data_IF_333419387884
#
_entry.id   IF_333419387884
#
_cell.length_a   1.000
_cell.length_b   1.000
_cell.length_c   1.000
_cell.angle_alpha   90.00
_cell.angle_beta   90.00
_cell.angle_gamma   90.00
#
_symmetry.space_group_name_H-M   'P 1'
#
loop_
_entity.id
_entity.type
_entity.pdbx_description
1 polymer ?
#
# COMPACT_ATOMS: atom_id res chain seq x y z
N UNK A 1 43.79 -19.18 -14.78
CA UNK A 1 43.05 -18.31 -14.56
C UNK A 1 42.14 -18.60 -15.13
N UNK A 2 40.99 -19.28 -14.75
CA UNK A 2 39.48 -18.82 -15.16
C UNK A 2 38.69 -18.28 -14.34
N UNK A 3 38.02 -16.66 -15.16
CA UNK A 3 37.34 -16.05 -14.67
C UNK A 3 35.93 -16.93 -14.51
N UNK A 4 35.44 -17.15 -13.22
CA UNK A 4 34.38 -17.49 -12.74
C UNK A 4 33.05 -16.30 -13.18
N UNK A 5 32.46 -15.91 -14.50
CA UNK A 5 31.75 -15.52 -14.72
C UNK A 5 30.23 -15.44 -13.11
N UNK A 6 29.98 -14.70 -12.36
CA UNK A 6 29.17 -14.73 -10.91
C UNK A 6 28.28 -14.20 -11.91
N UNK A 7 27.32 -15.72 -11.96
CA UNK A 7 25.85 -15.03 -12.28
C UNK A 7 24.63 -14.24 -11.94
N UNK A 8 25.04 -12.44 -11.85
CA UNK A 8 23.85 -12.30 -11.06
C UNK A 8 22.65 -13.00 -11.15
N UNK A 9 21.51 -13.24 -10.09
CA UNK A 9 20.63 -13.49 -9.86
C UNK A 9 19.85 -12.96 -10.76
N UNK A 10 18.91 -13.06 -11.77
CA UNK A 10 18.10 -12.76 -12.24
C UNK A 10 16.75 -11.88 -11.77
N UNK A 11 16.35 -10.70 -11.78
CA UNK A 11 15.40 -10.22 -10.98
C UNK A 11 14.25 -10.83 -10.68
N UNK A 12 14.26 -11.37 -9.54
CA UNK A 12 13.04 -12.52 -9.64
C UNK A 12 11.53 -11.78 -9.88
N UNK A 13 11.16 -12.80 -10.45
CA UNK A 13 9.75 -12.23 -11.74
C UNK A 13 8.31 -11.88 -10.65
N UNK A 14 8.02 -11.40 -10.49
CA UNK A 14 6.45 -11.65 -9.44
C UNK A 14 5.95 -12.68 -10.00
N UNK A 15 5.50 -13.43 -8.77
CA UNK A 15 4.48 -14.72 -9.48
C UNK A 15 3.24 -14.47 -9.48
N UNK A 16 2.01 -15.35 -10.33
CA UNK A 16 0.98 -15.25 -10.30
C UNK A 16 0.06 -14.46 -8.86
N UNK A 17 0.48 -14.98 -7.66
CA UNK A 17 0.53 -15.03 -6.37
C UNK A 17 0.34 -13.49 -6.05
N UNK A 18 1.45 -13.20 -6.10
CA UNK A 18 1.88 -11.43 -6.19
C UNK A 18 0.80 -10.37 -7.19
N UNK A 19 0.49 -11.20 -8.23
CA UNK A 19 -0.43 -10.21 -9.16
C UNK A 19 -2.04 -10.00 -8.60
N UNK A 20 -2.46 -11.55 -7.75
CA UNK A 20 -3.38 -11.60 -7.09
C UNK A 20 -3.72 -10.76 -6.06
N UNK A 21 -2.84 -10.47 -4.84
CA UNK A 21 -2.55 -9.87 -3.79
C UNK A 21 -2.85 -8.05 -4.71
N UNK A 22 -1.66 -8.44 -5.28
CA UNK A 22 -1.82 -6.45 -6.08
C UNK A 22 -3.07 -6.34 -6.52
N UNK A 23 -3.75 -7.02 -7.11
CA UNK A 23 -5.24 -6.86 -7.65
C UNK A 23 -6.39 -6.50 -6.49
N UNK A 24 -6.09 -7.48 -5.13
CA UNK A 24 -6.73 -7.17 -3.99
C UNK A 24 -6.63 -5.71 -3.26
N UNK A 25 -5.38 -5.59 -3.90
CA UNK A 25 -5.32 -3.44 -3.25
C UNK A 25 -5.78 -2.95 -3.97
N UNK A 26 -5.78 -2.85 -5.24
CA UNK A 26 -5.82 -2.03 -6.18
C UNK A 26 -7.89 -1.89 -6.04
N UNK A 27 -8.47 -3.04 -5.87
CA UNK A 27 -9.98 -3.32 -5.60
C UNK A 27 -10.11 -2.24 -3.74
N UNK A 28 -9.23 -2.65 -3.26
CA UNK A 28 -9.49 -1.94 -1.96
C UNK A 28 -9.33 -0.16 -2.31
N UNK A 29 -8.65 0.53 -2.90
CA UNK A 29 -7.76 1.52 -3.29
C UNK A 29 -9.08 1.80 -4.05
N UNK A 30 -9.71 1.38 -4.54
CA UNK A 30 -10.80 1.61 -5.44
C UNK A 30 -12.11 2.05 -4.63
N UNK A 31 -12.63 0.60 -3.56
CA UNK A 31 -13.45 1.27 -2.64
C UNK A 31 -13.37 2.04 -1.87
N UNK A 32 -12.06 2.47 -1.23
CA UNK A 32 -11.80 3.85 -0.85
C UNK A 32 -12.54 5.23 -1.30
N UNK A 33 -11.74 5.29 -2.33
CA UNK A 33 -12.00 6.64 -3.15
C UNK A 33 -13.41 6.55 -3.29
N UNK A 34 -14.24 5.28 -4.09
CA UNK A 34 -15.69 5.78 -4.26
C UNK A 34 -16.84 6.09 -3.02
N UNK A 35 -15.77 5.45 -1.70
CA UNK A 35 -16.33 5.78 -0.47
C UNK A 35 -15.69 7.03 0.08
N UNK A 36 -15.25 7.64 0.43
CA UNK A 36 -14.57 8.78 0.62
C UNK A 36 -13.81 9.77 -0.29
N UNK A 37 -14.19 11.24 0.16
CA UNK A 37 -13.28 12.05 -0.47
C UNK A 37 -11.79 12.53 -0.14
N UNK A 38 -11.53 12.87 -1.22
CA UNK A 38 -9.85 12.84 -1.22
C UNK A 38 -9.29 13.66 -0.29
N UNK A 39 -8.64 12.89 0.58
CA UNK A 39 -7.48 13.80 2.13
C UNK A 39 -6.87 15.29 1.79
N UNK A 40 -7.52 15.91 2.29
CA UNK A 40 -7.27 17.62 2.12
C UNK A 40 -5.73 17.92 2.49
N UNK A 41 -5.06 17.23 3.81
CA UNK A 41 -3.45 17.57 3.84
C UNK A 41 -2.54 16.36 3.90
N UNK A 42 -1.23 16.54 4.46
CA UNK A 42 0.10 15.38 4.85
C UNK A 42 -1.02 15.16 5.92
N UNK A 43 -1.04 16.04 7.24
CA UNK A 43 -1.31 15.38 8.99
C UNK A 43 -2.64 14.42 8.48
N UNK A 44 -3.71 14.68 7.80
CA UNK A 44 -4.93 13.86 7.63
C UNK A 44 -4.49 12.65 6.65
N UNK A 45 -4.13 12.62 5.61
CA UNK A 45 -3.20 11.23 4.85
C UNK A 45 -2.48 10.52 6.03
N UNK A 46 -1.55 10.86 6.81
CA UNK A 46 -0.79 10.28 7.86
C UNK A 46 -1.77 9.69 8.91
N UNK A 47 -2.65 10.60 9.48
CA UNK A 47 -3.79 9.64 10.38
C UNK A 47 -4.29 8.65 9.86
N UNK A 48 -4.79 8.82 8.49
CA UNK A 48 -5.69 7.78 7.92
C UNK A 48 -4.76 6.53 7.79
N UNK A 49 -3.36 6.50 7.14
CA UNK A 49 -2.48 5.81 7.08
C UNK A 49 -2.23 5.20 8.16
N UNK A 50 -2.29 6.42 9.31
CA UNK A 50 -1.66 5.32 10.74
C UNK A 50 -2.61 4.76 11.67
N UNK A 51 -3.93 4.99 11.77
CA UNK A 51 -4.99 4.28 11.82
C UNK A 51 -5.26 2.64 10.81
N UNK A 52 -4.74 2.41 9.77
CA UNK A 52 -4.56 0.95 9.27
C UNK A 52 -4.02 0.22 9.99
N UNK A 53 -2.61 1.02 9.86
CA UNK A 53 -1.14 0.54 10.65
C UNK A 53 -1.74 0.18 11.93
N UNK A 54 -2.15 0.81 12.68
CA UNK A 54 -2.56 0.60 14.46
C UNK A 54 -3.68 -0.68 14.37
N UNK A 55 -4.53 -0.79 13.60
CA UNK A 55 -5.84 -1.45 13.00
C UNK A 55 -4.65 -3.34 12.97
N UNK A 56 -3.84 -3.65 12.01
CA UNK A 56 -2.77 -4.52 11.46
C UNK A 56 -2.31 -4.73 12.64
N UNK A 57 -1.65 -3.90 13.60
CA UNK A 57 -1.10 -4.19 14.50
C UNK A 57 -1.75 -4.86 15.61
N UNK A 58 -2.95 -3.84 15.97
CA UNK A 58 -3.74 -4.71 16.92
C UNK A 58 -4.16 -6.01 16.83
N UNK A 59 -4.38 -6.85 15.55
CA UNK A 59 -4.68 -7.89 14.71
C UNK A 59 -3.90 -8.78 15.08
N UNK A 60 -2.31 -8.33 14.87
CA UNK A 60 -1.21 -9.25 15.16
C UNK A 60 -0.79 -9.34 16.45
N UNK A 61 -0.97 -8.35 17.40
CA UNK A 61 -0.82 -8.82 18.81
C UNK A 61 -1.95 -9.65 19.20
N UNK A 62 -3.10 -9.97 18.63
CA UNK A 62 -4.52 -10.90 19.07
C UNK A 62 -4.00 -11.92 18.19
N UNK A 63 -2.97 -12.25 17.37
CA UNK A 63 -3.31 -13.31 16.69
C UNK A 63 -3.92 -13.88 15.18
N UNK A 64 -4.83 -12.55 15.23
CA UNK A 64 -5.91 -13.13 13.79
C UNK A 64 -5.27 -12.44 12.61
N UNK A 65 -5.11 -13.73 11.85
CA UNK A 65 -4.28 -13.70 10.92
C UNK A 65 -4.85 -13.45 9.89
N UNK A 66 -6.26 -13.48 9.26
CA UNK A 66 -6.83 -13.12 8.39
C UNK A 66 -7.15 -11.49 8.07
N UNK A 67 -7.41 -10.97 9.28
CA UNK A 67 -7.67 -9.87 9.78
C UNK A 67 -6.17 -9.07 9.61
N UNK A 68 -5.33 -9.20 10.08
CA UNK A 68 -3.80 -8.66 9.80
C UNK A 68 -3.49 -8.62 8.67
N UNK A 69 -3.89 -9.71 7.51
CA UNK A 69 -3.37 -9.77 6.42
C UNK A 69 -4.77 -8.90 5.71
N UNK A 70 -5.53 -8.46 6.04
CA UNK A 70 -6.85 -7.70 5.27
C UNK A 70 -6.39 -6.40 5.43
N UNK A 71 -5.80 -5.62 6.52
CA UNK A 71 -5.61 -4.69 7.48
C UNK A 71 -3.80 -4.18 6.79
N UNK A 72 -3.27 -5.53 6.27
CA UNK A 72 -2.39 -5.10 5.56
C UNK A 72 -2.49 -4.54 3.92
N UNK A 73 -3.54 -4.96 3.37
CA UNK A 73 -4.07 -4.67 2.08
C UNK A 73 -4.26 -3.14 2.59
N UNK A 74 -5.31 -2.80 2.89
CA UNK A 74 -5.47 -1.37 3.76
C UNK A 74 -4.75 -0.82 3.83
N UNK A 75 -3.57 -0.93 4.52
CA UNK A 75 -2.49 -0.38 4.33
C UNK A 75 -1.57 -0.04 3.09
N UNK A 76 -1.21 -0.65 2.07
CA UNK A 76 -0.96 -0.89 0.89
C UNK A 76 -1.97 0.44 0.12
N UNK A 77 -3.17 0.24 0.25
CA UNK A 77 -4.00 0.89 -0.59
C UNK A 77 -4.35 2.32 -0.24
N UNK A 78 -4.21 2.55 1.42
CA UNK A 78 -4.26 3.86 1.71
C UNK A 78 -2.85 4.44 1.31
N UNK A 79 -1.28 3.88 1.18
CA UNK A 79 -0.44 4.69 1.12
C UNK A 79 -0.19 4.80 -0.37
N UNK A 80 -1.05 3.96 -1.10
CA UNK A 80 -1.06 4.63 -2.67
C UNK A 80 -2.33 5.83 -2.94
N UNK A 81 -3.00 5.62 -2.40
CA UNK A 81 -3.84 7.12 -2.14
C UNK A 81 -3.55 8.00 -1.58
N UNK A 82 -2.48 7.87 -0.57
CA UNK A 82 -1.41 9.11 0.38
C UNK A 82 -0.77 9.69 -0.90
N UNK A 83 -0.39 8.89 -1.70
CA UNK A 83 0.58 9.62 -2.86
C UNK A 83 -0.40 10.09 -4.03
N UNK A 84 -1.13 9.35 -3.99
CA UNK A 84 -1.99 10.35 -5.23
C UNK A 84 -2.73 11.86 -4.74
N UNK A 85 -3.50 11.74 -4.00
CA UNK A 85 -4.23 12.45 -3.20
C UNK A 85 -2.82 13.72 -2.52
N UNK A 86 -1.41 13.62 -2.23
CA UNK A 86 -0.97 14.65 -1.95
C UNK A 86 -0.55 14.90 -3.08
N UNK A 87 0.05 14.36 -4.20
CA UNK A 87 0.85 14.99 -5.84
C UNK A 87 -0.85 15.41 -6.35
N UNK A 88 -2.33 15.53 -6.00
CA UNK A 88 -3.18 16.33 -6.64
C UNK A 88 -3.09 17.74 -5.69
N UNK A 89 -3.01 17.68 -4.49
CA UNK A 89 -3.07 18.88 -3.35
C UNK A 89 -2.00 19.62 -4.14
N UNK A 90 -0.80 18.92 -4.06
CA UNK A 90 0.54 20.21 -4.83
C UNK A 90 -0.12 20.57 -5.91
N UNK A 91 -0.33 19.74 -6.74
CA UNK A 91 -0.57 20.45 -8.13
C UNK A 91 -1.50 21.73 -8.32
N UNK A 92 -2.87 21.75 -7.59
CA UNK A 92 -3.71 22.70 -7.38
C UNK A 92 -3.25 23.51 -6.36
N UNK A 93 -2.20 23.31 -5.51
CA UNK A 93 -1.57 24.68 -4.79
C UNK A 93 -0.72 25.56 -5.58
N UNK A 94 0.05 25.04 -6.57
CA UNK A 94 0.85 25.02 -8.15
C UNK A 94 0.32 25.72 -8.83
N UNK A 95 -1.35 25.83 -9.28
CA UNK A 95 -2.10 27.40 -10.05
C UNK A 95 -2.44 28.23 -9.15
#
# INVERSE_FOLDING_TARGET
MMHGIAHEPAPTQLSVAHHAIAGEVLAELNRAIAKFPPMNSMHEGWAILREEVDEMWDDIKANRWPEAAQEARQVAAMAIRFIHDMEQLRKRGAE
#
